data_IF_938715856693
#
_entry.id   IF_938715856693
#
_cell.length_a   1.000
_cell.length_b   1.000
_cell.length_c   1.000
_cell.angle_alpha   90.00
_cell.angle_beta   90.00
_cell.angle_gamma   90.00
#
_symmetry.space_group_name_H-M   'P 1'
#
loop_
_entity.id
_entity.type
_entity.pdbx_description
1 polymer ?
#
# COMPACT_ATOMS: atom_id res chain seq x y z
N UNK A 1 4.31 15.91 7.59
CA UNK A 1 4.47 14.90 7.73
C UNK A 1 4.31 14.11 8.74
N UNK A 2 3.29 13.48 9.11
CA UNK A 2 3.06 12.46 10.20
C UNK A 2 3.45 12.10 11.49
N UNK A 3 4.31 11.17 10.84
CA UNK A 3 5.62 10.34 11.41
C UNK A 3 6.77 11.32 11.97
N UNK A 4 7.29 12.27 11.47
CA UNK A 4 8.34 13.42 11.80
C UNK A 4 7.58 14.37 12.73
N UNK A 5 6.48 14.80 12.86
CA UNK A 5 5.36 15.18 13.88
C UNK A 5 5.34 14.56 15.52
N UNK A 6 5.53 13.42 15.33
CA UNK A 6 5.75 12.45 16.25
C UNK A 6 6.66 11.75 16.80
N UNK A 7 7.84 12.40 16.15
CA UNK A 7 9.20 12.27 16.71
C UNK A 7 10.21 11.18 16.07
N UNK A 8 9.38 10.31 15.12
CA UNK A 8 10.50 9.28 14.02
C UNK A 8 11.01 10.20 13.16
N UNK A 9 12.91 9.86 13.25
CA UNK A 9 13.45 10.55 12.09
C UNK A 9 13.42 9.62 10.76
N UNK A 10 12.73 10.36 9.93
CA UNK A 10 12.15 9.70 8.46
C UNK A 10 12.88 10.33 7.79
N UNK A 11 12.90 8.94 6.72
CA UNK A 11 14.17 8.95 5.42
C UNK A 11 12.87 9.01 4.37
N UNK A 12 12.58 9.55 3.54
CA UNK A 12 11.83 9.24 2.44
C UNK A 12 12.35 8.99 1.24
N UNK A 13 12.22 7.68 0.52
CA UNK A 13 12.68 7.32 -1.20
C UNK A 13 11.56 7.30 -1.76
N UNK A 14 11.45 8.01 -2.95
CA UNK A 14 10.51 7.69 -3.95
C UNK A 14 11.10 7.75 -5.05
N UNK A 15 11.18 6.84 -6.30
CA UNK A 15 11.30 6.96 -7.52
C UNK A 15 11.21 8.10 -8.76
N UNK A 16 10.61 8.87 -8.11
CA UNK A 16 9.64 10.43 -8.77
C UNK A 16 10.42 11.16 -8.62
N UNK A 17 11.25 12.30 -9.11
CA UNK A 17 11.82 13.63 -8.73
C UNK A 17 11.08 14.39 -8.23
N UNK A 18 9.58 14.46 -8.69
CA UNK A 18 8.83 15.47 -8.59
C UNK A 18 8.07 14.92 -7.16
N UNK A 19 7.76 13.53 -6.42
CA UNK A 19 7.26 12.81 -5.10
C UNK A 19 8.13 13.83 -3.85
N UNK A 20 9.53 13.46 -4.87
CA UNK A 20 10.47 13.98 -3.83
C UNK A 20 10.84 15.78 -3.69
N UNK A 21 10.45 16.39 -4.56
CA UNK A 21 10.81 17.68 -3.96
C UNK A 21 9.79 18.17 -3.60
N UNK A 22 8.16 17.47 -3.93
CA UNK A 22 7.10 17.74 -2.88
C UNK A 22 7.07 17.52 -1.84
N UNK A 23 7.44 16.48 -1.45
CA UNK A 23 8.01 15.87 0.01
C UNK A 23 9.07 16.91 0.55
N UNK A 24 9.90 17.03 0.11
CA UNK A 24 10.87 18.34 0.56
C UNK A 24 10.08 19.59 0.98
N UNK A 25 9.87 20.50 0.28
CA UNK A 25 8.82 21.62 0.29
C UNK A 25 8.23 21.28 1.31
N UNK A 26 7.19 20.45 1.55
CA UNK A 26 6.16 20.08 2.44
C UNK A 26 7.12 20.07 4.12
N UNK A 27 8.47 19.20 3.89
CA UNK A 27 9.49 18.90 5.15
C UNK A 27 9.61 21.10 5.84
N UNK A 28 10.03 21.48 4.41
CA UNK A 28 10.43 22.67 4.81
C UNK A 28 9.40 23.70 5.42
N UNK A 29 7.79 23.48 5.06
CA UNK A 29 7.00 23.89 5.98
C UNK A 29 6.46 23.81 7.16
N UNK A 30 7.31 22.71 7.63
CA UNK A 30 7.30 22.20 9.33
C UNK A 30 8.71 21.97 9.82
N UNK A 31 9.63 23.00 10.04
CA UNK A 31 10.52 22.85 10.62
C UNK A 31 10.84 22.54 11.44
N UNK A 32 10.06 22.70 12.60
CA UNK A 32 10.13 21.63 13.75
C UNK A 32 10.20 20.56 14.10
N UNK A 33 9.95 20.12 13.04
CA UNK A 33 9.72 18.32 12.61
C UNK A 33 10.06 17.65 11.29
N UNK A 34 11.06 17.98 10.40
CA UNK A 34 11.75 18.09 9.25
C UNK A 34 11.95 16.42 9.08
N UNK A 35 11.71 16.11 7.67
CA UNK A 35 12.48 14.71 7.51
C UNK A 35 13.74 15.08 7.49
N UNK A 36 14.13 13.71 8.28
CA UNK A 36 16.03 13.72 7.50
C UNK A 36 16.29 13.63 6.53
N UNK A 37 15.62 12.76 5.37
CA UNK A 37 15.93 13.29 3.92
C UNK A 37 14.96 12.68 3.37
N UNK A 38 14.74 13.14 1.86
CA UNK A 38 14.02 13.27 1.31
C UNK A 38 14.85 12.60 -0.18
N UNK A 39 15.01 11.87 -0.81
CA UNK A 39 15.79 10.98 -2.27
C UNK A 39 15.42 10.52 -3.33
N UNK A 40 15.27 10.61 -4.39
CA UNK A 40 15.49 9.90 -5.93
C UNK A 40 15.70 8.44 -5.67
N UNK A 41 14.90 7.60 -5.19
CA UNK A 41 15.63 6.24 -5.19
C UNK A 41 14.90 4.43 -5.30
N UNK A 42 15.12 3.64 -5.63
CA UNK A 42 14.16 2.97 -6.09
C UNK A 42 14.10 1.84 -4.54
N UNK A 43 13.34 1.51 -4.36
CA UNK A 43 12.84 0.14 -3.29
C UNK A 43 13.26 -1.30 -3.61
N UNK A 44 13.86 -1.66 -4.91
CA UNK A 44 14.91 -2.83 -5.17
C UNK A 44 16.32 -2.59 -4.67
N UNK A 45 16.68 -1.05 -4.28
CA UNK A 45 17.84 -1.07 -3.82
C UNK A 45 18.15 0.21 -3.24
N UNK A 46 17.88 0.09 -1.65
CA UNK A 46 18.17 0.97 -0.80
C UNK A 46 19.58 1.35 -0.28
N UNK A 47 19.56 2.66 -0.91
CA UNK A 47 21.10 3.38 -0.40
C UNK A 47 21.34 3.27 1.60
N UNK A 48 20.89 2.94 2.10
CA UNK A 48 20.97 2.50 3.83
C UNK A 48 21.69 1.76 4.12
N UNK A 49 22.19 1.90 5.17
CA UNK A 49 22.43 0.59 5.50
C UNK A 49 22.03 -0.68 6.01
N UNK A 50 22.76 -1.99 6.60
CA UNK A 50 22.24 -2.84 6.82
C UNK A 50 21.77 -2.66 8.61
N UNK A 51 20.47 -2.97 8.59
CA UNK A 51 20.18 -2.97 10.13
C UNK A 51 20.30 -1.57 10.80
N UNK A 52 19.75 -0.56 9.60
CA UNK A 52 19.53 0.94 10.09
C UNK A 52 18.52 1.41 10.39
N UNK A 53 17.45 0.20 10.13
CA UNK A 53 16.06 1.00 10.47
C UNK A 53 15.50 0.49 11.96
N UNK A 54 14.44 1.21 12.07
CA UNK A 54 13.38 0.95 13.16
C UNK A 54 12.07 0.21 12.61
N UNK A 55 11.74 1.07 11.33
CA UNK A 55 10.95 0.40 10.62
C UNK A 55 10.94 1.35 9.57
N UNK A 56 10.36 0.10 8.06
CA UNK A 56 9.92 0.15 7.08
C UNK A 56 8.65 0.34 6.36
N UNK A 57 8.37 1.66 5.62
CA UNK A 57 6.78 1.80 5.35
C UNK A 57 7.14 1.38 3.49
N UNK A 58 6.50 0.18 3.40
CA UNK A 58 6.14 -0.17 1.84
C UNK A 58 4.71 0.46 0.98
N UNK A 59 4.68 1.68 1.50
CA UNK A 59 3.22 1.90 0.81
C UNK A 59 3.04 1.99 -0.55
N UNK A 60 3.31 1.79 -1.37
CA UNK A 60 3.51 2.37 -3.11
C UNK A 60 4.00 1.08 -3.91
N UNK A 61 5.36 0.89 -3.80
CA UNK A 61 6.46 -0.11 -4.34
C UNK A 61 6.11 -1.33 -5.09
N UNK A 62 5.11 -2.17 -4.31
CA UNK A 62 4.39 -3.57 -4.58
C UNK A 62 3.80 -3.63 -5.46
N UNK A 63 2.66 -2.89 -5.44
CA UNK A 63 2.18 -2.63 -6.34
C UNK A 63 2.26 -1.69 -8.19
N UNK A 64 3.60 -1.33 -8.34
CA UNK A 64 3.98 -0.86 -9.23
C UNK A 64 4.99 -1.67 -9.56
N UNK A 65 5.37 -2.34 -8.98
CA UNK A 65 6.46 -3.29 -9.44
C UNK A 65 5.62 -4.86 -10.12
N UNK A 66 5.81 -5.19 -11.46
CA UNK A 66 4.42 -5.83 -11.85
C UNK A 66 5.18 -7.28 -11.50
N UNK A 67 6.31 -7.56 -11.29
CA UNK A 67 7.53 -8.25 -11.69
C UNK A 67 7.61 -9.29 -10.69
N UNK A 68 6.79 -10.41 -10.15
CA UNK A 68 7.29 -10.90 -8.76
C UNK A 68 8.51 -10.91 -8.42
N UNK A 69 9.81 -11.01 -8.90
CA UNK A 69 11.06 -10.72 -9.06
C UNK A 69 11.53 -9.58 -8.19
N UNK A 70 11.15 -8.77 -8.69
CA UNK A 70 11.34 -7.51 -8.18
C UNK A 70 10.36 -6.98 -6.58
N UNK A 71 9.28 -7.47 -6.67
CA UNK A 71 8.66 -7.36 -5.50
C UNK A 71 9.47 -7.68 -4.50
N UNK A 72 10.02 -9.04 -4.68
CA UNK A 72 10.96 -9.76 -3.70
C UNK A 72 11.98 -9.29 -3.57
N UNK A 73 12.35 -8.88 -4.53
CA UNK A 73 14.08 -7.70 -4.15
C UNK A 73 13.68 -6.22 -3.54
N UNK A 74 12.44 -5.91 -3.19
CA UNK A 74 11.79 -4.95 -2.58
C UNK A 74 11.53 -5.52 -1.35
N UNK A 75 11.36 -6.34 -0.98
CA UNK A 75 10.84 -6.82 0.39
C UNK A 75 12.69 -7.58 1.11
N UNK A 76 12.99 -7.80 0.43
CA UNK A 76 14.08 -8.48 0.72
C UNK A 76 15.33 -7.11 1.10
N UNK A 77 15.35 -5.75 0.86
CA UNK A 77 16.04 -4.83 0.98
C UNK A 77 15.44 -4.29 1.90
N UNK A 78 13.99 -4.04 2.24
CA UNK A 78 13.09 -3.73 3.68
C UNK A 78 13.59 -4.91 4.61
N UNK A 79 13.53 -5.93 4.43
CA UNK A 79 14.40 -6.84 5.29
C UNK A 79 16.06 -6.50 5.89
N UNK A 80 16.62 -6.11 4.71
CA UNK A 80 18.17 -6.28 4.75
C UNK A 80 18.63 -4.58 5.77
N UNK A 81 17.50 -3.40 5.67
CA UNK A 81 17.97 -2.40 6.17
C UNK A 81 17.29 -2.06 7.24
N UNK A 82 16.07 -3.13 7.85
CA UNK A 82 15.37 -3.38 9.38
C UNK A 82 16.57 -4.34 10.35
N UNK A 83 16.55 -3.43 11.67
CA UNK A 83 17.23 -4.18 12.39
C UNK A 83 16.65 -5.42 12.71
N UNK A 84 17.08 -6.03 13.38
CA UNK A 84 16.52 -7.75 14.68
C UNK A 84 15.50 -7.20 15.20
N UNK A 85 14.38 -7.74 15.12
CA UNK A 85 13.06 -6.83 15.57
C UNK A 85 12.09 -5.41 15.43
N UNK A 86 12.79 -5.22 13.92
CA UNK A 86 12.24 -4.19 13.09
C UNK A 86 10.98 -4.41 12.48
N UNK A 87 9.90 -3.52 12.30
CA UNK A 87 8.59 -3.24 11.76
C UNK A 87 8.42 -2.98 9.94
N UNK A 88 8.37 -3.98 9.48
CA UNK A 88 7.68 -3.35 7.97
C UNK A 88 5.96 -3.28 8.27
N UNK A 89 5.63 -2.43 7.65
CA UNK A 89 4.25 -2.43 6.83
C UNK A 89 4.08 -2.29 5.64
N UNK A 90 3.54 -2.97 4.87
CA UNK A 90 4.01 -3.34 3.26
C UNK A 90 2.55 -3.37 3.00
N UNK A 91 1.86 -2.36 1.91
CA UNK A 91 0.37 -2.25 1.16
C UNK A 91 0.61 -2.91 0.18
N UNK A 92 -0.64 -3.61 -0.64
CA UNK A 92 -0.52 -3.97 -1.43
C UNK A 92 -1.69 -3.62 -2.14
N UNK A 93 -2.52 -3.37 -3.37
CA UNK A 93 -3.74 -3.30 -3.86
C UNK A 93 -4.53 -4.67 -3.65
N UNK A 94 -5.72 -4.98 -3.66
CA UNK A 94 -6.43 -6.26 -3.59
C UNK A 94 -6.74 -6.65 -5.27
N UNK A 95 -6.93 -8.12 -5.85
CA UNK A 95 -6.96 -8.41 -6.86
C UNK A 95 -8.34 -7.90 -7.15
N UNK A 96 -9.29 -7.88 -5.98
CA UNK A 96 -10.43 -7.37 -6.47
C UNK A 96 -10.88 -5.64 -6.93
N UNK A 97 -10.21 -5.06 -6.52
CA UNK A 97 -10.55 -3.45 -6.68
C UNK A 97 -10.48 -3.24 -7.37
N UNK A 98 -10.65 -3.58 -8.87
CA UNK A 98 -10.88 -2.92 -10.14
C UNK A 98 -12.37 -3.56 -9.99
N UNK A 99 -12.61 -5.00 -9.83
CA UNK A 99 -14.31 -5.12 -9.59
C UNK A 99 -15.16 -4.32 -8.40
N UNK A 100 -14.73 -3.88 -7.36
CA UNK A 100 -15.66 -2.98 -6.59
C UNK A 100 -15.24 -1.40 -7.06
N UNK A 101 -14.38 -1.13 -7.56
CA UNK A 101 -14.47 0.35 -8.65
C UNK A 101 -15.65 0.42 -9.89
N UNK A 102 -15.70 -0.83 -10.25
CA UNK A 102 -16.67 -1.10 -11.47
C UNK A 102 -17.87 -1.08 -10.70
N UNK A 103 -18.12 -2.00 -9.92
CA UNK A 103 -19.71 -1.36 -9.25
C UNK A 103 -19.74 -0.17 -8.98
N UNK A 104 -18.95 0.14 -7.89
CA UNK A 104 -19.40 1.38 -7.42
C UNK A 104 -19.11 2.53 -8.82
N UNK A 105 -19.07 2.78 -9.22
CA UNK A 105 -18.79 4.00 -10.57
C UNK A 105 -19.37 3.59 -11.57
N UNK A 106 -20.12 2.38 -12.03
CA UNK A 106 -20.44 2.00 -13.21
C UNK A 106 -19.56 1.48 -14.29
N UNK A 107 -18.17 1.41 -13.96
CA UNK A 107 -16.81 1.06 -15.02
C UNK A 107 -17.50 -0.43 -15.78
N UNK A 108 -18.24 -0.73 -14.93
CA UNK A 108 -18.56 -2.72 -15.58
C UNK A 108 -19.46 -2.33 -16.57
N UNK A 109 -19.98 -1.38 -17.24
CA UNK A 109 -20.95 -1.18 -18.57
C UNK A 109 -19.68 -1.31 -19.65
N UNK A 110 -19.14 -0.78 -19.09
CA UNK A 110 -17.73 -0.64 -20.78
C UNK A 110 -16.98 -1.57 -20.65
N UNK A 111 -17.07 -2.04 -22.06
CA UNK A 111 -16.07 -3.70 -22.11
C UNK A 111 -14.49 -3.37 -22.53
N UNK A 112 -14.05 -2.01 -22.27
CA UNK A 112 -12.77 -1.82 -22.12
C UNK A 112 -12.50 -1.83 -20.48
N UNK A 113 -12.95 -1.62 -19.73
CA UNK A 113 -12.98 -1.58 -17.95
C UNK A 113 -13.08 -3.39 -17.49
N UNK A 114 -14.04 -3.92 -18.44
CA UNK A 114 -14.73 -5.32 -18.13
C UNK A 114 -13.04 -6.38 -18.54
N UNK A 115 -12.53 -6.29 -19.86
CA UNK A 115 -11.48 -6.66 -20.20
C UNK A 115 -10.21 -6.43 -19.29
N UNK A 116 -9.80 -5.09 -17.98
CA UNK A 116 -9.43 -5.16 -17.00
C UNK A 116 -9.69 -5.77 -16.19
N UNK A 117 -10.21 -6.13 -15.51
CA UNK A 117 -11.03 -7.06 -14.50
C UNK A 117 -10.89 -8.02 -14.31
N UNK A 118 -11.01 -8.97 -16.14
CA UNK A 118 -11.07 -10.24 -16.15
C UNK A 118 -9.34 -11.06 -16.27
N UNK A 119 -8.36 -9.88 -16.92
CA UNK A 119 -7.09 -9.80 -16.59
C UNK A 119 -6.75 -9.68 -15.13
N UNK A 120 -6.96 -8.80 -14.56
CA UNK A 120 -6.90 -8.41 -13.46
C UNK A 120 -7.32 -9.55 -12.53
N UNK A 121 -8.27 -9.99 -11.87
CA UNK A 121 -8.87 -11.80 -11.78
C UNK A 121 -7.77 -12.92 -12.18
N UNK A 122 -7.78 -13.27 -12.97
CA UNK A 122 -7.00 -14.30 -13.62
C UNK A 122 -5.62 -14.20 -12.94
N UNK A 123 -5.24 -13.03 -13.55
CA UNK A 123 -3.43 -12.92 -13.39
C UNK A 123 -2.64 -11.86 -12.45
N UNK A 124 -3.59 -10.86 -11.94
CA UNK A 124 -3.11 -10.05 -11.29
C UNK A 124 -2.66 -8.45 -11.51
N UNK A 125 -2.38 -8.68 -13.13
CA UNK A 125 -1.61 -7.53 -14.01
C UNK A 125 -2.98 -6.73 -14.65
N UNK A 126 -2.92 -5.62 -13.54
CA UNK A 126 -3.34 -4.47 -14.05
C UNK A 126 -2.67 -3.88 -15.50
N UNK A 127 -3.95 -3.44 -16.62
CA UNK A 127 -3.02 -2.92 -17.72
C UNK A 127 -4.34 -2.15 -18.15
N UNK A 128 -4.27 -0.86 -17.95
CA UNK A 128 -5.06 0.19 -18.72
C UNK A 128 -4.67 0.48 -20.32
N UNK A 129 -4.88 0.28 -20.88
CA UNK A 129 -4.38 0.65 -22.39
C UNK A 129 -4.83 2.09 -22.79
N UNK A 130 -6.22 2.60 -22.27
CA UNK A 130 -6.69 3.46 -22.64
C UNK A 130 -6.39 4.58 -22.30
N UNK A 131 -5.27 5.31 -21.23
CA UNK A 131 -4.36 6.27 -20.59
C UNK A 131 -6.05 6.93 -19.66
N UNK A 132 -6.75 6.45 -19.70
CA UNK A 132 -7.78 7.01 -18.97
C UNK A 132 -7.32 6.94 -17.43
N UNK A 133 -7.01 7.85 -16.84
CA UNK A 133 -6.26 8.08 -15.31
C UNK A 133 -7.38 7.27 -14.02
N UNK A 134 -8.53 7.73 -14.40
CA UNK A 134 -9.98 7.11 -13.56
C UNK A 134 -9.51 5.46 -13.32
N UNK A 135 -8.82 4.58 -14.85
CA UNK A 135 -8.83 2.80 -14.56
C UNK A 135 -7.54 2.75 -13.89
N UNK A 136 -6.52 3.66 -13.39
CA UNK A 136 -5.65 3.90 -12.46
C UNK A 136 -4.51 3.22 -13.83
N UNK A 137 -3.31 3.22 -13.44
CA UNK A 137 -2.15 3.08 -14.01
C UNK A 137 -1.53 1.67 -14.32
N UNK A 138 -0.74 1.00 -14.81
CA UNK A 138 -0.08 -0.48 -14.54
C UNK A 138 0.52 -0.77 -13.52
N UNK A 139 -0.03 -1.67 -12.92
CA UNK A 139 0.17 -2.31 -11.94
C UNK A 139 -0.15 -3.79 -11.24
N UNK A 140 0.24 -4.48 -10.20
CA UNK A 140 0.06 -6.02 -10.01
C UNK A 140 -1.17 -5.65 -8.45
N UNK A 141 -1.72 -6.69 -8.73
CA UNK A 141 -2.80 -6.64 -7.65
C UNK A 141 -3.02 -8.08 -7.10
N UNK A 142 -2.58 -8.22 -5.77
CA UNK A 142 -2.50 -9.13 -4.98
C UNK A 142 -3.86 -9.99 -4.75
N UNK A 143 -3.89 -11.29 -4.40
CA UNK A 143 -4.99 -11.95 -3.60
C UNK A 143 -4.07 -12.16 -2.14
N UNK A 144 -5.00 -12.16 -1.28
CA UNK A 144 -4.30 -12.07 0.44
C UNK A 144 -3.37 -12.83 0.29
N UNK A 145 -3.09 -14.32 -0.29
CA UNK A 145 -2.09 -15.22 -0.07
C UNK A 145 -1.41 -15.37 -0.85
N UNK A 146 -0.98 -15.00 -1.63
CA UNK A 146 -0.03 -14.22 -2.15
C UNK A 146 0.77 -13.28 -1.95
N UNK A 147 0.22 -12.45 -0.91
CA UNK A 147 0.78 -11.47 -0.74
C UNK A 147 1.70 -11.52 0.78
N UNK A 148 0.76 -12.48 1.53
CA UNK A 148 1.82 -13.17 2.72
C UNK A 148 3.01 -13.97 2.29
N UNK A 149 2.57 -14.84 1.32
CA UNK A 149 3.28 -15.70 0.49
C UNK A 149 4.93 -14.58 0.44
N UNK A 150 4.72 -13.95 -0.70
CA UNK A 150 5.92 -12.53 -0.63
C UNK A 150 6.37 -12.06 0.28
N UNK A 151 6.16 -12.01 1.22
CA UNK A 151 6.46 -10.99 2.34
C UNK A 151 7.21 -12.57 3.16
N UNK A 152 6.69 -13.73 3.62
CA UNK A 152 7.62 -14.44 4.09
C UNK A 152 8.60 -15.12 3.34
N UNK A 153 8.23 -15.43 2.29
CA UNK A 153 9.91 -15.58 1.22
C UNK A 153 10.90 -14.90 1.31
N UNK A 154 10.78 -13.41 1.39
CA UNK A 154 11.78 -12.17 1.62
C UNK A 154 12.43 -12.85 2.89
N UNK A 155 11.84 -13.37 3.83
CA UNK A 155 12.59 -13.79 4.73
C UNK A 155 11.68 -13.18 6.73
N UNK A 156 10.77 -12.48 6.34
CA UNK A 156 10.08 -11.52 6.79
C UNK A 156 8.91 -12.48 7.54
N UNK A 157 8.82 -12.18 9.27
CA UNK A 157 7.92 -12.95 10.48
C UNK A 157 6.49 -11.94 10.02
N UNK A 158 6.14 -12.79 9.37
CA UNK A 158 4.07 -12.24 8.86
C UNK A 158 3.80 -12.11 10.16
N UNK A 159 2.82 -10.96 11.00
CA UNK A 159 2.15 -11.23 11.69
C UNK A 159 0.63 -10.91 11.93
N UNK A 160 0.42 -10.63 10.36
CA UNK A 160 -1.02 -10.62 9.44
C UNK A 160 -1.05 -10.01 8.48
N UNK A 161 -1.79 -10.24 7.33
CA UNK A 161 -2.70 -9.42 6.46
C UNK A 161 -3.61 -8.64 6.99
N UNK A 162 -3.98 -7.76 6.85
CA UNK A 162 -5.05 -6.57 7.20
C UNK A 162 -6.00 -5.84 6.05
N UNK A 163 -7.36 -6.00 5.98
CA UNK A 163 -7.81 -5.61 5.08
C UNK A 163 -7.84 -3.90 5.66
N UNK A 164 -7.79 -2.80 4.58
CA UNK A 164 -7.32 -1.20 5.35
C UNK A 164 -8.94 -0.71 5.11
N UNK A 165 -9.83 -1.15 3.95
CA UNK A 165 -11.03 -0.42 4.09
C UNK A 165 -11.85 -0.93 4.18
N UNK A 166 -11.30 -2.67 4.40
CA UNK A 166 -12.49 -3.92 4.33
C UNK A 166 -13.95 -4.01 3.76
N UNK A 167 -14.86 -4.20 4.62
CA UNK A 167 -16.73 -3.91 3.23
C UNK A 167 -16.84 -2.53 3.73
N UNK A 168 -15.87 -1.43 4.51
CA UNK A 168 -16.83 -0.25 4.43
C UNK A 168 -16.35 0.43 3.39
N UNK A 169 -15.98 0.34 2.46
CA UNK A 169 -14.77 0.92 1.24
C UNK A 169 -16.37 0.80 0.60
N UNK A 170 -16.79 0.17 0.52
CA UNK A 170 -17.73 0.49 -0.27
C UNK A 170 -19.32 1.03 -0.15
N UNK A 171 -19.46 1.55 1.19
CA UNK A 171 -20.11 2.64 1.35
C UNK A 171 -20.11 4.02 0.51
N UNK A 172 -21.30 4.75 0.01
CA UNK A 172 -20.95 5.75 -0.45
C UNK A 172 -21.08 6.92 0.05
N UNK A 173 -21.10 6.85 1.02
CA UNK A 173 -20.76 8.40 2.29
C UNK A 173 -19.75 8.23 3.50
N UNK A 174 -18.33 7.32 2.93
CA UNK A 174 -17.43 6.46 3.55
C UNK A 174 -16.44 7.83 3.88
N UNK A 175 -16.17 8.57 3.04
CA UNK A 175 -15.35 9.96 3.21
C UNK A 175 -16.36 11.11 4.24
N UNK A 176 -17.47 11.22 4.21
CA UNK A 176 -18.49 12.09 4.92
C UNK A 176 -18.47 11.25 6.52
N UNK A 177 -18.23 10.04 6.39
CA UNK A 177 -18.46 9.55 8.00
C UNK A 177 -16.90 9.53 8.89
N UNK A 178 -15.75 9.48 7.71
CA UNK A 178 -14.14 9.16 8.31
C UNK A 178 -14.28 11.14 8.46
N UNK A 179 -15.07 11.83 8.03
CA UNK A 179 -14.85 13.55 8.23
C UNK A 179 -15.48 13.68 9.75
N UNK A 180 -16.65 13.17 10.11
CA UNK A 180 -17.53 13.21 11.42
C UNK A 180 -16.94 12.57 12.52
N UNK A 181 -16.01 13.43 13.33
CA UNK A 181 -15.85 12.57 14.70
C UNK A 181 -16.63 11.59 15.19
N UNK A 182 -17.84 12.11 15.46
CA UNK A 182 -18.90 10.81 15.86
C UNK A 182 -19.17 9.94 15.28
N UNK A 183 -19.32 9.90 13.66
CA UNK A 183 -19.62 8.77 12.56
C UNK A 183 -18.49 7.74 12.47
N UNK A 184 -17.13 8.67 12.81
CA UNK A 184 -15.84 7.69 12.61
C UNK A 184 -15.32 6.60 13.26
N UNK A 185 -15.53 7.26 14.26
CA UNK A 185 -15.19 6.06 16.16
C UNK A 185 -16.09 5.07 15.60
N UNK A 186 -17.24 4.75 15.19
CA UNK A 186 -18.29 3.40 15.39
C UNK A 186 -17.55 3.01 13.81
N UNK A 187 -17.30 3.40 12.69
CA UNK A 187 -17.03 3.10 11.43
C UNK A 187 -15.56 2.21 11.68
N UNK A 188 -14.66 2.96 12.25
CA UNK A 188 -13.04 2.16 12.68
C UNK A 188 -13.44 1.03 13.71
N UNK A 189 -14.44 1.42 14.72
CA UNK A 189 -14.36 0.36 14.97
C UNK A 189 -14.87 -1.10 14.50
N UNK A 190 -16.01 -0.71 13.93
CA UNK A 190 -16.78 -1.54 12.62
C UNK A 190 -15.41 -2.84 12.00
N UNK A 191 -14.80 -1.80 11.16
CA UNK A 191 -13.80 -2.50 10.56
C UNK A 191 -12.86 -2.96 11.14
N UNK A 192 -12.03 -2.41 12.30
CA UNK A 192 -11.56 -3.08 13.09
C UNK A 192 -11.53 -4.73 13.81
N UNK A 193 -12.28 -4.88 13.91
CA UNK A 193 -13.15 -6.40 14.27
C UNK A 193 -13.14 -6.99 12.73
N UNK A 194 -13.39 -6.71 11.82
CA UNK A 194 -13.32 -7.51 10.71
C UNK A 194 -12.23 -7.61 9.53
N UNK A 195 -10.72 -6.28 9.88
CA UNK A 195 -9.39 -6.34 9.45
C UNK A 195 -8.69 -7.54 8.87
N UNK A 196 -8.95 -8.17 10.07
CA UNK A 196 -7.58 -9.66 10.21
C UNK A 196 -8.26 -10.90 9.17
N UNK A 197 -10.38 -10.64 9.24
CA UNK A 197 -10.86 -11.83 9.22
C UNK A 197 -10.37 -12.52 7.32
N UNK A 198 -9.88 -13.32 7.66
CA UNK A 198 -9.90 -14.03 5.86
C UNK A 198 -10.24 -14.30 5.26
N UNK A 199 -11.72 -14.17 5.48
CA UNK A 199 -12.88 -14.82 4.40
C UNK A 199 -13.17 -13.20 3.85
N UNK A 200 -13.01 -11.79 4.65
CA UNK A 200 -13.23 -10.99 4.47
C UNK A 200 -11.84 -9.72 3.96
N UNK A 201 -11.31 -10.20 3.91
CA UNK A 201 -9.44 -9.51 3.19
C UNK A 201 -9.88 -9.27 1.97
N UNK A 202 -10.77 -10.20 0.71
CA UNK A 202 -10.68 -9.77 -0.59
C UNK A 202 -12.14 -8.93 -0.58
N UNK A 203 -12.47 -8.11 0.26
CA UNK A 203 -13.94 -7.48 0.64
C UNK A 203 -13.04 -5.95 0.49
N UNK A 204 -11.76 -5.87 0.79
CA UNK A 204 -10.87 -4.58 0.69
C UNK A 204 -10.27 -4.21 -0.97
N UNK A 205 -10.56 -3.36 -0.84
CA UNK A 205 -9.45 -2.35 -2.17
C UNK A 205 -7.64 -2.35 -2.04
N UNK A 206 -7.72 -2.48 -0.62
CA UNK A 206 -6.42 -2.11 -0.22
C UNK A 206 -5.82 -3.58 0.62
N UNK A 207 -4.96 -4.00 0.53
CA UNK A 207 -4.15 -4.61 1.77
C UNK A 207 -3.11 -4.07 2.61
N UNK A 208 -2.91 -4.31 3.81
CA UNK A 208 -1.47 -3.94 4.48
C UNK A 208 -1.14 -5.27 5.13
N UNK A 209 0.37 -5.71 5.12
CA UNK A 209 1.27 -6.48 5.82
C UNK A 209 1.94 -5.71 6.69
N UNK A 210 1.56 -6.49 7.90
CA UNK A 210 2.63 -6.33 9.46
C UNK A 210 3.71 -7.39 9.58
N UNK A 211 4.59 -7.20 9.53
CA UNK A 211 5.80 -8.10 9.25
C UNK A 211 7.12 -7.74 10.10
N UNK A 212 7.60 -8.45 10.87
CA UNK A 212 9.08 -8.05 11.19
C UNK A 212 10.37 -9.01 11.03
N UNK A 213 11.37 -8.31 10.95
CA UNK A 213 12.62 -8.95 10.68
C UNK A 213 13.32 -9.76 11.96
#
# INVERSE_FOLDING_TARGET
MPLARHGYEVHLVDPIPLHVEQAQLASDRQPATPLASATVGDARRLEYPDAGADAVLLLGPLYHLTDRADRLLALREAWRVLRPGGVLAAAAISRFASTYDGLLRGYLEEPGFQAIVERDLREGQHRNPTGRPEWFTTAYFHLPGEFAEEVAEAGLRLDGVFAVEGPAGMLPDVHERLADPVRREPLLAAIRHVEAEPSLLGASAHLLAIAHR
#
